data_IF_665045231720
#
_entry.id   IF_665045231720
#
_cell.length_a   1.000
_cell.length_b   1.000
_cell.length_c   1.000
_cell.angle_alpha   90.00
_cell.angle_beta   90.00
_cell.angle_gamma   90.00
#
_symmetry.space_group_name_H-M   'P 1'
#
loop_
_entity.id
_entity.type
_entity.pdbx_description
1 polymer ?
#
# COMPACT_ATOMS: atom_id res chain seq x y z
N UNK A 1 -9.67 -2.44 2.31
CA UNK A 1 -8.28 -4.06 1.99
C UNK A 1 -7.34 -3.36 2.03
N UNK A 2 -5.92 -3.12 1.08
CA UNK A 2 -4.83 -2.26 1.33
C UNK A 2 -4.46 -2.06 2.40
N UNK A 3 -4.90 -0.51 3.31
CA UNK A 3 -4.58 -0.17 4.11
C UNK A 3 -5.01 -0.83 5.41
N UNK A 4 -6.06 -2.22 5.60
CA UNK A 4 -6.00 -3.10 6.73
C UNK A 4 -4.47 -3.79 6.65
N UNK A 5 -4.10 -4.23 5.60
CA UNK A 5 -3.32 -5.13 5.21
C UNK A 5 -1.78 -4.47 5.60
N UNK A 6 -1.58 -2.75 5.32
CA UNK A 6 -0.76 -2.26 5.88
C UNK A 6 -0.87 -1.90 6.97
N UNK A 7 -1.96 -1.59 8.03
CA UNK A 7 -1.79 -1.50 9.37
C UNK A 7 -2.15 -0.02 8.98
N UNK A 8 -2.71 0.77 8.04
CA UNK A 8 -3.13 2.23 8.33
C UNK A 8 -4.45 2.35 7.52
N UNK A 9 -5.47 1.64 8.25
CA UNK A 9 -6.97 1.82 8.14
C UNK A 9 -7.67 2.94 8.53
N UNK A 10 -6.58 3.15 9.98
CA UNK A 10 -7.00 4.06 11.42
C UNK A 10 -7.31 5.42 10.69
N UNK A 11 -7.78 6.56 11.67
CA UNK A 11 -7.22 8.10 11.34
C UNK A 11 -6.28 8.61 10.52
N UNK A 12 -5.35 7.73 11.25
CA UNK A 12 -3.78 8.86 10.86
C UNK A 12 -3.12 7.68 9.78
N UNK A 13 -3.87 6.87 9.19
CA UNK A 13 -3.56 6.08 8.18
C UNK A 13 -2.42 6.43 6.87
N UNK A 14 -3.36 7.69 6.33
CA UNK A 14 -2.57 8.91 5.53
C UNK A 14 -1.46 9.45 6.20
N UNK A 15 -1.36 9.24 7.34
CA UNK A 15 0.08 9.87 7.84
C UNK A 15 1.58 9.55 8.44
N UNK A 16 0.91 7.82 8.14
CA UNK A 16 1.76 6.95 8.95
C UNK A 16 2.82 6.89 8.31
N UNK A 17 4.23 6.82 8.83
CA UNK A 17 5.28 6.00 8.40
C UNK A 17 5.53 4.88 8.85
N UNK A 18 6.43 4.30 8.15
CA UNK A 18 6.95 2.84 8.65
C UNK A 18 7.35 2.96 9.91
N UNK A 19 7.01 1.65 10.83
CA UNK A 19 7.42 1.38 12.15
C UNK A 19 6.36 2.78 13.11
N UNK A 20 5.23 2.96 12.39
CA UNK A 20 4.35 4.02 13.67
C UNK A 20 4.32 5.12 13.89
N UNK A 21 5.75 5.84 13.13
CA UNK A 21 5.59 7.61 13.59
C UNK A 21 5.04 7.95 12.72
N UNK A 22 4.68 9.25 12.43
CA UNK A 22 3.42 10.03 12.27
C UNK A 22 4.16 11.44 11.08
N UNK A 23 3.84 11.97 10.22
CA UNK A 23 4.22 13.05 9.44
C UNK A 23 3.39 13.97 9.81
N UNK A 24 3.45 15.51 9.21
CA UNK A 24 1.78 16.49 9.35
C UNK A 24 2.64 17.55 7.78
N UNK A 25 3.17 17.17 7.31
CA UNK A 25 3.53 17.79 5.99
C UNK A 25 2.54 16.84 4.72
N UNK A 26 1.95 17.46 3.89
CA UNK A 26 1.53 16.57 2.82
C UNK A 26 1.83 17.66 1.33
N UNK A 27 2.64 18.38 1.41
CA UNK A 27 3.45 18.86 0.22
C UNK A 27 4.14 18.13 -0.52
N UNK A 28 4.86 17.04 0.06
CA UNK A 28 5.35 16.13 -0.67
C UNK A 28 5.22 14.44 0.11
N UNK A 29 5.79 13.73 -0.05
CA UNK A 29 6.21 12.10 0.31
C UNK A 29 7.25 12.94 1.21
N UNK A 30 7.22 12.11 2.49
CA UNK A 30 7.96 12.61 3.33
C UNK A 30 9.96 12.33 3.24
N UNK A 31 9.76 11.17 2.45
CA UNK A 31 11.58 10.68 2.36
C UNK A 31 12.27 10.29 3.47
N UNK A 32 11.53 10.04 4.34
CA UNK A 32 12.29 10.15 5.62
C UNK A 32 12.51 8.07 5.69
N UNK A 33 13.72 7.72 5.54
CA UNK A 33 14.40 6.59 6.43
C UNK A 33 14.36 6.37 7.52
N UNK A 34 13.30 5.25 7.72
CA UNK A 34 13.20 5.20 9.34
C UNK A 34 13.41 3.82 9.59
N UNK A 35 14.26 3.36 10.58
CA UNK A 35 14.41 1.48 10.88
C UNK A 35 13.87 1.24 11.56
N UNK A 36 12.96 0.10 11.63
CA UNK A 36 12.35 -0.88 12.47
C UNK A 36 12.29 -1.83 12.50
N UNK A 37 12.18 -2.93 13.70
CA UNK A 37 12.42 -3.99 14.17
C UNK A 37 10.76 -4.98 13.31
N UNK A 38 11.29 -5.83 12.56
CA UNK A 38 10.07 -6.20 11.85
C UNK A 38 10.21 -7.81 11.87
N UNK A 39 9.56 -9.06 12.44
CA UNK A 39 9.67 -10.61 12.14
C UNK A 39 11.14 -10.68 12.91
N UNK A 40 11.57 -10.24 14.11
CA UNK A 40 12.72 -9.86 14.34
C UNK A 40 14.06 -9.66 13.69
N UNK A 41 13.80 -8.52 12.67
CA UNK A 41 15.32 -8.23 11.53
C UNK A 41 14.52 -6.49 11.78
N UNK A 42 15.56 -5.44 11.76
CA UNK A 42 15.62 -4.45 11.58
C UNK A 42 15.53 -4.16 10.38
N UNK A 43 14.67 -3.58 9.57
CA UNK A 43 14.17 -2.94 8.16
C UNK A 43 14.44 -1.64 8.40
N UNK A 44 15.01 -0.93 7.32
CA UNK A 44 14.86 0.33 7.09
C UNK A 44 14.36 0.33 5.67
N UNK A 45 13.10 1.67 5.71
CA UNK A 45 12.27 1.93 4.89
C UNK A 45 11.66 3.46 4.64
N UNK A 46 11.09 3.94 3.57
CA UNK A 46 11.08 4.80 2.97
C UNK A 46 9.34 5.11 3.22
N UNK A 47 8.49 3.76 3.70
CA UNK A 47 7.09 3.88 3.31
C UNK A 47 6.66 4.53 4.09
N UNK A 48 5.55 5.30 3.44
CA UNK A 48 4.50 6.61 4.06
C UNK A 48 3.39 6.57 4.03
N UNK A 49 2.30 6.57 4.52
CA UNK A 49 1.19 7.01 4.09
C UNK A 49 -0.08 5.61 4.23
N UNK A 50 -1.15 5.75 3.80
CA UNK A 50 -2.18 4.85 3.69
C UNK A 50 -1.70 3.67 2.70
N UNK A 51 -0.82 3.99 2.05
CA UNK A 51 -0.49 2.86 0.88
C UNK A 51 0.69 2.19 1.20
N UNK A 52 1.41 2.90 2.27
CA UNK A 52 3.06 2.64 2.22
C UNK A 52 3.94 2.92 1.11
N UNK A 53 3.80 4.11 0.84
CA UNK A 53 4.54 3.98 -0.59
C UNK A 53 5.86 4.02 -0.23
N UNK A 54 7.05 3.49 -0.77
CA UNK A 54 7.94 3.81 -0.82
C UNK A 54 8.29 5.55 -1.81
N UNK A 55 9.47 6.25 -1.26
CA UNK A 55 9.79 7.10 -2.52
C UNK A 55 10.16 7.10 -3.39
N UNK A 56 11.17 6.11 -4.37
CA UNK A 56 10.60 5.81 -5.38
C UNK A 56 9.31 5.62 -6.43
N UNK A 57 9.13 4.52 -5.22
CA UNK A 57 7.67 4.39 -5.86
C UNK A 57 6.51 5.93 -5.68
N UNK A 58 6.61 6.72 -5.10
CA UNK A 58 5.82 7.67 -5.02
C UNK A 58 6.09 8.59 -6.25
N UNK A 59 7.40 8.40 -6.72
CA UNK A 59 8.41 9.72 -7.05
C UNK A 59 7.72 9.26 -9.25
N UNK A 60 7.79 8.15 -9.33
CA UNK A 60 7.00 7.04 -10.12
C UNK A 60 5.56 7.58 -10.43
N UNK A 61 4.71 7.59 -9.84
CA UNK A 61 3.26 7.65 -9.88
C UNK A 61 3.17 9.25 -9.66
N UNK A 62 3.90 10.13 -8.88
CA UNK A 62 3.62 11.43 -8.72
C UNK A 62 3.62 12.75 -10.30
N UNK A 63 4.98 11.86 -10.79
CA UNK A 63 5.44 11.96 -12.67
C UNK A 63 4.19 11.08 -13.59
N UNK A 64 3.66 10.22 -13.61
CA UNK A 64 2.88 9.77 -14.11
C UNK A 64 1.78 10.31 -14.49
N UNK A 65 0.93 11.09 -12.84
CA UNK A 65 -0.12 11.55 -12.48
C UNK A 65 -0.22 13.46 -12.70
N UNK A 66 1.17 13.50 -12.51
CA UNK A 66 0.93 14.91 -11.98
C UNK A 66 0.76 15.36 -10.92
N UNK A 67 0.88 14.37 -9.84
CA UNK A 67 0.23 14.49 -8.75
C UNK A 67 0.47 15.62 -7.60
N UNK A 68 0.33 16.84 -7.20
CA UNK A 68 0.41 18.34 -6.88
C UNK A 68 1.24 18.05 -5.35
N UNK A 69 0.82 17.34 -4.24
CA UNK A 69 0.95 16.86 -3.31
C UNK A 69 0.92 15.53 -2.83
N UNK A 70 1.08 15.03 -1.61
CA UNK A 70 0.89 14.04 -1.12
C UNK A 70 -0.20 13.60 -0.25
N UNK A 71 -1.14 14.56 -0.61
CA UNK A 71 -2.46 14.49 0.33
C UNK A 71 -3.39 13.06 0.30
N UNK A 72 -4.04 12.67 0.91
CA UNK A 72 -5.31 11.45 1.17
C UNK A 72 -5.69 11.25 -0.45
N UNK A 73 -6.29 12.28 -1.09
CA UNK A 73 -6.74 11.81 -2.46
C UNK A 73 -5.78 11.70 -3.54
N UNK A 74 -4.35 12.46 -3.20
CA UNK A 74 -2.97 12.06 -4.21
C UNK A 74 -2.56 10.74 -3.90
N UNK A 75 -2.25 9.83 -2.49
CA UNK A 75 -2.73 9.15 -2.34
C UNK A 75 -3.38 7.85 -2.67
N UNK A 76 -4.78 8.05 -2.78
CA UNK A 76 -5.48 6.77 -3.43
C UNK A 76 -5.20 7.12 -4.87
N UNK A 77 -5.27 8.00 -5.78
CA UNK A 77 -4.76 8.11 -7.17
C UNK A 77 -3.50 7.08 -7.42
N UNK A 78 -2.48 7.26 -6.63
CA UNK A 78 -1.42 6.96 -6.62
C UNK A 78 -1.56 5.50 -6.39
N UNK A 79 -2.23 4.83 -5.16
CA UNK A 79 -2.33 3.42 -5.17
C UNK A 79 -3.13 2.69 -6.53
N UNK A 80 -4.04 3.26 -6.84
CA UNK A 80 -5.16 3.07 -8.21
C UNK A 80 -4.30 3.27 -9.70
N UNK A 81 -3.20 3.73 -9.84
CA UNK A 81 -2.52 3.65 -10.77
C UNK A 81 -0.95 2.62 -10.44
N UNK A 82 -1.45 2.56 -9.46
CA UNK A 82 0.07 0.91 -8.99
C UNK A 82 -0.81 0.00 -9.56
N UNK A 83 -2.11 -0.05 -8.54
CA UNK A 83 -2.73 -1.40 -9.45
C UNK A 83 -3.21 -1.59 -10.80
N UNK A 84 -2.71 -0.44 -11.22
CA UNK A 84 -2.92 -0.19 -12.62
C UNK A 84 -1.59 -0.64 -13.36
N UNK A 85 -0.67 -0.56 -13.07
CA UNK A 85 0.44 -0.72 -13.63
C UNK A 85 0.98 -1.81 -13.37
N UNK A 86 -0.12 -2.51 -11.86
CA UNK A 86 0.30 -4.45 -11.64
C UNK A 86 -0.10 -4.98 -12.59
N UNK A 87 -0.82 -4.30 -14.14
CA UNK A 87 -1.96 -5.14 -14.32
C UNK A 87 -3.43 -5.31 -13.60
N UNK A 88 -3.94 -5.38 -12.63
CA UNK A 88 -4.18 -5.80 -11.79
C UNK A 88 -5.81 -5.34 -11.83
N UNK A 89 -5.71 -4.38 -12.29
CA UNK A 89 -7.45 -3.26 -12.42
C UNK A 89 -8.81 -4.14 -12.85
N UNK A 90 -8.11 -4.75 -13.87
CA UNK A 90 -9.34 -5.55 -15.00
C UNK A 90 -9.32 -6.64 -13.90
N UNK A 91 -8.62 -7.65 -12.92
CA UNK A 91 -9.16 -8.42 -12.33
C UNK A 91 -9.90 -8.09 -10.49
N UNK A 92 -9.54 -6.45 -10.54
CA UNK A 92 -10.40 -6.25 -9.36
C UNK A 92 -11.73 -6.15 -9.83
N UNK A 93 -11.64 -5.08 -11.17
CA UNK A 93 -13.13 -4.75 -11.23
C UNK A 93 -14.12 -6.20 -11.94
N UNK A 94 -13.47 -7.19 -12.41
CA UNK A 94 -14.08 -8.65 -12.18
C UNK A 94 -13.97 -9.15 -11.14
N UNK A 95 -13.79 -8.88 -9.89
CA UNK A 95 -13.76 -9.90 -8.85
C UNK A 95 -13.04 -10.72 -8.92
N UNK A 96 -11.92 -11.04 -9.89
CA UNK A 96 -10.79 -11.80 -9.64
C UNK A 96 -9.65 -11.65 -8.57
N UNK A 97 -10.34 -11.20 -7.34
CA UNK A 97 -9.18 -11.13 -5.99
C UNK A 97 -7.85 -12.12 -6.33
N UNK A 98 -7.95 -13.47 -5.90
CA UNK A 98 -6.44 -14.08 -5.87
C UNK A 98 -5.21 -13.07 -7.20
N UNK A 99 -6.20 -13.38 -8.43
CA UNK A 99 -5.40 -12.81 -9.37
C UNK A 99 -4.68 -11.56 -9.34
N UNK A 100 -5.38 -10.60 -8.74
CA UNK A 100 -5.41 -9.02 -8.31
C UNK A 100 -3.80 -9.20 -7.30
N UNK A 101 -3.97 -9.81 -6.58
CA UNK A 101 -3.49 -9.85 -5.15
C UNK A 101 -2.09 -10.60 -5.57
N UNK A 102 -2.40 -11.76 -6.04
CA UNK A 102 -0.60 -11.85 -6.71
C UNK A 102 -0.05 -11.40 -7.11
N UNK A 103 -0.86 -10.11 -8.63
CA UNK A 103 0.03 -9.00 -9.63
C UNK A 103 0.18 -8.20 -8.57
N UNK A 104 0.05 -7.68 -7.37
CA UNK A 104 0.01 -6.65 -6.11
C UNK A 104 0.66 -6.68 -5.29
N UNK A 105 1.59 -8.38 -4.90
CA UNK A 105 2.45 -8.68 -4.39
C UNK A 105 3.82 -8.13 -4.48
N UNK A 106 4.09 -7.69 -5.33
CA UNK A 106 5.60 -7.05 -5.35
C UNK A 106 5.19 -5.32 -5.48
N UNK A 107 4.18 -4.99 -5.19
CA UNK A 107 3.85 -3.84 -4.58
C UNK A 107 3.93 -3.45 -3.12
N UNK A 108 3.17 -4.19 -2.55
CA UNK A 108 2.71 -4.23 -0.75
C UNK A 108 3.64 -5.13 -0.38
N UNK A 109 4.41 -5.08 0.48
CA UNK A 109 5.33 -6.15 1.23
C UNK A 109 3.98 -6.64 2.46
N UNK A 110 3.26 -6.27 2.92
CA UNK A 110 2.20 -7.37 3.34
C UNK A 110 1.42 -7.79 3.04
N UNK A 111 0.56 -8.03 1.38
CA UNK A 111 -0.06 -8.91 1.09
C UNK A 111 1.12 -10.53 0.46
N UNK A 112 0.05 -11.75 0.45
CA UNK A 112 0.01 -12.71 0.54
C UNK A 112 1.09 -13.10 -0.72
N UNK A 113 2.08 -14.05 -0.33
CA UNK A 113 3.44 -14.21 -1.95
C UNK A 113 3.70 -12.89 -1.84
N UNK A 114 3.74 -12.49 -0.87
CA UNK A 114 5.00 -11.24 -1.11
C UNK A 114 6.36 -11.81 -0.92
N UNK A 115 7.42 -11.21 -2.14
CA UNK A 115 8.91 -11.48 -2.07
C UNK A 115 9.94 -11.22 -0.83
N UNK A 116 9.74 -10.36 -0.19
CA UNK A 116 10.23 -9.41 0.61
C UNK A 116 10.78 -9.82 2.41
N UNK A 117 10.27 -11.42 2.25
CA UNK A 117 10.65 -11.63 3.09
C UNK A 117 9.77 -11.25 5.04
N UNK A 118 9.14 -9.99 4.57
CA UNK A 118 8.45 -9.27 5.75
C UNK A 118 7.12 -10.62 6.07
N UNK A 119 6.32 -10.21 7.26
CA UNK A 119 5.10 -10.92 7.58
C UNK A 119 4.05 -9.89 6.23
N UNK A 120 3.29 -11.75 6.45
CA UNK A 120 2.23 -11.10 5.28
C UNK A 120 0.67 -11.05 5.59
N UNK A 121 -0.19 -11.03 5.47
CA UNK A 121 -1.79 -11.13 5.78
C UNK A 121 -1.57 -12.77 5.03
N UNK A 122 -3.14 -13.37 5.55
CA UNK A 122 -3.35 -14.46 4.57
C UNK A 122 -4.46 -14.15 3.53
N UNK A 123 -4.28 -15.17 2.49
CA UNK A 123 -4.93 -15.36 1.35
C UNK A 123 -6.80 -15.07 2.20
N UNK A 124 -6.61 -15.69 2.92
CA UNK A 124 -8.26 -15.64 3.65
C UNK A 124 -8.44 -14.23 4.70
N UNK A 125 -7.43 -13.73 5.61
CA UNK A 125 -7.60 -12.39 5.77
C UNK A 125 -8.01 -11.50 4.83
N UNK A 126 -7.22 -11.59 3.68
CA UNK A 126 -7.67 -10.22 2.16
C UNK A 126 -8.89 -10.52 1.74
N UNK A 127 -8.94 -11.83 1.73
CA UNK A 127 -10.89 -11.78 1.21
C UNK A 127 -11.39 -11.46 2.26
N UNK A 128 -11.42 -11.82 3.63
CA UNK A 128 -12.11 -11.30 4.45
C UNK A 128 -12.31 -9.64 4.79
N UNK A 129 -11.05 -8.88 4.49
CA UNK A 129 -10.76 -7.38 4.45
C UNK A 129 -11.45 -6.87 3.01
N UNK A 130 -11.35 -7.76 1.51
CA UNK A 130 -11.85 -7.19 0.64
C UNK A 130 -13.72 -7.52 0.64
N UNK A 131 -14.29 -8.17 1.02
CA UNK A 131 -15.78 -8.51 1.54
C UNK A 131 -16.43 -7.68 2.24
N UNK A 132 -15.62 -7.33 3.05
CA UNK A 132 -16.01 -6.13 4.25
C UNK A 132 -16.31 -4.68 3.49
N UNK A 133 -15.12 -4.58 2.65
CA UNK A 133 -15.12 -3.52 2.15
C UNK A 133 -16.17 -3.25 0.79
N UNK A 134 -17.19 -4.10 0.59
CA UNK A 134 -18.42 -4.52 -0.29
C UNK A 134 -17.95 -4.80 -1.47
N UNK A 135 -16.48 -5.15 -1.55
CA UNK A 135 -15.89 -6.03 -2.99
C UNK A 135 -16.63 -7.42 -2.38
N UNK A 136 -17.23 -7.61 -4.47
CA UNK A 136 -18.04 -9.28 -4.76
C UNK A 136 -16.76 -10.07 -5.49
N UNK A 137 -16.96 -11.08 -5.19
CA UNK A 137 -16.07 -12.17 -6.25
C UNK A 137 -16.73 -12.32 -7.11
N UNK A 138 -16.29 -13.00 -8.29
CA UNK A 138 -16.68 -13.90 -9.10
C UNK A 138 -16.07 -15.16 -9.32
#
# INVERSE_FOLDING_TARGET
>A
MIRNAEGTAGRDGYRTLFGGGLFDDYSDHPRRKVTATLGGRQITSTAAGAYQFLAGTWDEARAALSLPDFSPASQDQAAAWLIRRRGALTDVYAGRLDTALAKCAKEWASLPGSPYGQPTISSAKARQLFADAGGTYA
#
